data_IF_938854916370
#
_entry.id   IF_938854916370
#
_cell.length_a   1.000
_cell.length_b   1.000
_cell.length_c   1.000
_cell.angle_alpha   90.00
_cell.angle_beta   90.00
_cell.angle_gamma   90.00
#
_symmetry.space_group_name_H-M   'P 1'
#
loop_
_entity.id
_entity.type
_entity.pdbx_description
1 polymer ?
#
# COMPACT_ATOMS: atom_id res chain seq x y z
N UNK A 1 2.22 -15.33 12.84
CA UNK A 1 0.89 -14.48 12.17
C UNK A 1 0.23 -15.74 12.51
N UNK A 2 -1.61 -15.28 12.97
CA UNK A 2 -2.21 -15.98 13.52
C UNK A 2 -2.47 -16.37 11.96
N UNK A 3 -2.90 -18.01 11.58
CA UNK A 3 -3.30 -19.17 10.53
C UNK A 3 -4.84 -18.39 9.72
N UNK A 4 -5.05 -17.53 10.93
CA UNK A 4 -6.72 -17.37 10.90
C UNK A 4 -6.80 -16.24 9.71
N UNK A 5 -5.79 -15.71 8.76
CA UNK A 5 -5.32 -14.84 8.23
C UNK A 5 -5.57 -15.30 6.57
N UNK A 6 -5.45 -16.78 6.74
CA UNK A 6 -5.31 -17.58 5.58
C UNK A 6 -6.55 -17.47 4.74
N UNK A 7 -8.00 -16.70 5.25
CA UNK A 7 -9.18 -17.08 5.01
C UNK A 7 -9.56 -16.29 3.89
N UNK A 8 -8.13 -14.94 4.09
CA UNK A 8 -8.76 -13.45 3.34
C UNK A 8 -7.68 -14.09 2.26
N UNK A 9 -7.05 -15.02 2.18
CA UNK A 9 -6.17 -15.23 0.51
C UNK A 9 -6.75 -14.83 -0.38
N UNK A 10 -6.23 -14.33 -1.70
CA UNK A 10 -6.88 -13.91 -3.38
C UNK A 10 -7.56 -15.18 -4.12
N UNK A 11 -9.01 -14.74 -3.76
CA UNK A 11 -9.71 -15.40 -4.78
C UNK A 11 -9.57 -15.37 -6.22
N UNK A 12 -10.07 -16.47 -7.13
CA UNK A 12 -9.84 -16.40 -8.44
C UNK A 12 -10.52 -14.49 -8.78
N UNK A 13 -11.58 -14.53 -8.94
CA UNK A 13 -11.96 -13.03 -9.52
C UNK A 13 -11.63 -12.52 -8.82
N UNK A 14 -10.70 -12.00 -7.11
CA UNK A 14 -10.17 -10.77 -6.91
C UNK A 14 -9.08 -11.17 -8.01
N UNK A 15 -8.54 -12.04 -8.25
CA UNK A 15 -7.18 -11.92 -8.75
C UNK A 15 -7.40 -11.07 -10.45
N UNK A 16 -8.22 -12.02 -11.02
CA UNK A 16 -9.00 -11.52 -12.26
C UNK A 16 -9.02 -9.92 -12.21
N UNK A 17 -9.75 -9.44 -11.42
CA UNK A 17 -10.15 -8.07 -11.17
C UNK A 17 -8.98 -7.37 -10.69
N UNK A 18 -8.21 -7.63 -10.08
CA UNK A 18 -7.23 -6.64 -10.15
C UNK A 18 -6.01 -6.08 -10.70
N UNK A 19 -5.64 -7.99 -12.01
CA UNK A 19 -5.32 -7.88 -12.79
C UNK A 19 -5.99 -6.79 -13.78
N UNK A 20 -7.16 -7.00 -14.32
CA UNK A 20 -7.77 -6.01 -15.35
C UNK A 20 -8.09 -5.34 -15.17
N UNK A 21 -8.23 -4.33 -13.18
CA UNK A 21 -8.56 -2.67 -13.30
C UNK A 21 -7.24 -2.27 -12.42
N UNK A 22 -5.89 -3.26 -11.71
CA UNK A 22 -5.08 -2.61 -11.46
C UNK A 22 -5.58 -1.99 -9.61
N UNK A 23 -6.72 -2.26 -9.00
CA UNK A 23 -7.37 -1.86 -7.87
C UNK A 23 -7.56 -2.91 -7.42
N UNK A 24 -7.85 -3.42 -5.67
CA UNK A 24 -8.87 -3.88 -5.31
C UNK A 24 -9.66 -3.38 -3.83
N UNK A 25 -10.76 -3.08 -4.17
CA UNK A 25 -11.42 -2.79 -2.85
C UNK A 25 -11.68 -4.12 -1.67
N UNK A 26 -11.35 -3.86 -0.22
CA UNK A 26 -11.35 -4.35 0.74
C UNK A 26 -12.42 -3.97 1.60
N UNK A 27 -13.78 -4.20 1.45
CA UNK A 27 -14.43 -3.58 2.70
C UNK A 27 -14.81 -3.79 3.90
N UNK A 28 -14.77 -3.75 5.14
CA UNK A 28 -14.68 -3.51 6.80
C UNK A 28 -13.16 -4.04 7.06
N UNK A 29 -12.46 -3.82 6.15
CA UNK A 29 -11.22 -4.55 6.09
C UNK A 29 -10.83 -3.70 7.73
N UNK A 30 -10.69 -2.94 7.98
CA UNK A 30 -10.35 -2.52 9.76
C UNK A 30 -11.72 -2.69 10.29
N UNK A 31 -11.68 -2.99 11.68
CA UNK A 31 -12.92 -3.41 12.74
C UNK A 31 -13.06 -2.14 13.23
N UNK A 32 -13.57 -1.70 14.26
CA UNK A 32 -13.96 -0.52 14.64
C UNK A 32 -12.64 -0.24 15.96
N UNK A 33 -12.20 -1.23 16.48
CA UNK A 33 -11.39 -1.24 17.49
C UNK A 33 -9.95 -0.64 16.82
N UNK A 34 -9.88 -1.39 15.79
CA UNK A 34 -8.68 -0.88 14.60
C UNK A 34 -8.79 0.49 14.23
N UNK A 35 -9.67 0.43 13.66
CA UNK A 35 -9.98 2.14 13.17
C UNK A 35 -10.23 3.34 13.97
N UNK A 36 -10.40 2.63 15.52
CA UNK A 36 -10.41 3.76 16.52
C UNK A 36 -9.30 4.37 17.44
N UNK A 37 -8.22 2.81 17.08
CA UNK A 37 -6.83 2.98 17.43
C UNK A 37 -6.28 3.49 16.50
N UNK A 38 -6.25 3.57 15.10
CA UNK A 38 -5.95 4.54 14.04
C UNK A 38 -6.15 6.47 14.22
N UNK A 39 -7.26 6.03 14.38
CA UNK A 39 -7.64 7.86 14.11
C UNK A 39 -7.01 8.33 15.34
N UNK A 40 -6.99 7.93 16.64
CA UNK A 40 -6.08 8.49 18.30
C UNK A 40 -4.83 8.73 17.62
N UNK A 41 -3.87 7.85 16.92
CA UNK A 41 -2.47 7.37 16.78
C UNK A 41 -2.26 8.62 15.70
N UNK A 42 -3.46 8.46 14.74
CA UNK A 42 -3.03 9.77 13.48
C UNK A 42 -3.39 11.19 13.56
N UNK A 43 -4.60 11.24 14.85
CA UNK A 43 -4.18 12.67 15.65
C UNK A 43 -3.37 13.35 16.15
N UNK A 44 -3.30 12.07 16.99
CA UNK A 44 -1.89 12.74 17.80
C UNK A 44 -0.17 12.97 16.79
N UNK A 45 -0.43 12.26 15.67
CA UNK A 45 0.35 12.44 15.35
C UNK A 45 0.41 14.01 14.27
N UNK A 46 -0.85 14.32 13.51
CA UNK A 46 -1.39 15.39 12.75
C UNK A 46 -1.02 16.62 13.82
N UNK A 47 -1.15 16.51 15.44
CA UNK A 47 -1.49 17.70 16.36
C UNK A 47 0.09 17.78 16.37
N UNK A 48 0.63 16.79 17.09
CA UNK A 48 2.54 17.40 16.65
C UNK A 48 3.24 17.81 15.29
N UNK A 49 2.76 17.34 14.26
CA UNK A 49 3.84 17.97 13.05
C UNK A 49 2.90 18.99 12.72
N UNK A 50 1.62 19.72 13.04
CA UNK A 50 0.81 20.87 13.03
C UNK A 50 1.83 22.09 13.97
N UNK A 51 2.08 21.70 15.52
CA UNK A 51 2.66 22.12 16.29
C UNK A 51 4.30 22.04 15.87
N UNK A 52 5.35 21.37 15.26
CA UNK A 52 6.53 21.81 15.32
C UNK A 52 6.54 22.00 13.68
N UNK A 53 5.69 21.92 12.90
CA UNK A 53 5.74 22.65 11.34
C UNK A 53 5.30 24.18 11.32
N UNK A 54 4.37 24.32 12.51
CA UNK A 54 3.56 25.72 12.05
C UNK A 54 2.33 25.84 11.30
N UNK A 55 1.89 24.52 10.69
CA UNK A 55 0.80 24.24 9.75
C UNK A 55 -0.14 25.06 10.96
N UNK A 56 -1.39 25.84 9.63
CA UNK A 56 -2.72 26.21 9.93
C UNK A 56 -3.45 24.96 10.02
N UNK A 57 -4.27 25.28 10.78
CA UNK A 57 -5.50 24.04 11.22
C UNK A 57 -6.41 23.46 9.83
N UNK A 58 -6.16 24.20 8.69
CA UNK A 58 -7.20 24.00 7.49
C UNK A 58 -6.00 23.67 6.46
N UNK A 59 -4.44 23.60 6.85
CA UNK A 59 -3.58 23.13 5.94
C UNK A 59 -3.33 21.52 5.63
N UNK A 60 -3.32 21.08 4.66
CA UNK A 60 -2.88 19.94 4.20
C UNK A 60 -2.01 19.27 4.78
N UNK A 61 -2.43 18.05 5.96
CA UNK A 61 -0.94 17.57 6.53
C UNK A 61 -0.80 16.16 5.47
N UNK A 62 0.72 16.17 5.15
CA UNK A 62 1.32 15.13 4.21
C UNK A 62 2.66 14.64 5.35
N UNK A 63 2.59 13.59 5.49
CA UNK A 63 3.75 12.79 6.32
C UNK A 63 4.47 11.75 5.58
N UNK A 64 4.98 11.66 5.26
CA UNK A 64 5.67 10.40 5.26
C UNK A 64 6.60 9.81 6.46
N UNK A 65 7.36 8.52 6.14
CA UNK A 65 8.09 7.43 7.18
C UNK A 65 7.22 7.59 8.54
N UNK A 66 5.76 7.54 8.46
CA UNK A 66 4.79 7.13 9.48
C UNK A 66 4.93 6.30 10.44
N UNK A 67 5.54 4.75 9.90
CA UNK A 67 5.48 3.64 9.95
C UNK A 67 5.93 3.43 11.55
N UNK A 68 7.32 4.35 12.26
CA UNK A 68 7.15 4.01 12.87
C UNK A 68 6.95 4.97 14.19
N UNK A 69 6.13 6.31 13.49
CA UNK A 69 5.66 6.97 14.77
C UNK A 69 4.35 6.19 15.91
N UNK A 70 3.75 5.06 15.58
CA UNK A 70 2.73 4.51 16.40
C UNK A 70 3.21 2.81 16.34
N UNK A 71 3.47 2.04 17.43
CA UNK A 71 2.99 0.86 17.15
C UNK A 71 2.08 0.46 16.66
N UNK A 72 0.88 1.04 16.55
CA UNK A 72 -0.35 0.43 15.48
C UNK A 72 -0.30 0.23 14.45
N UNK A 73 0.51 1.32 13.74
CA UNK A 73 1.15 1.12 12.11
C UNK A 73 1.96 0.01 11.90
N UNK A 74 2.81 -0.06 12.86
CA UNK A 74 3.56 -1.78 12.89
C UNK A 74 2.40 -2.86 12.50
N UNK A 75 1.64 -2.89 13.47
CA UNK A 75 0.52 -3.72 13.06
C UNK A 75 -0.26 -3.91 11.87
N UNK A 76 -0.44 -2.99 11.00
CA UNK A 76 -0.97 -2.96 9.36
C UNK A 76 0.24 -3.61 8.88
N UNK A 77 1.32 -3.93 8.96
CA UNK A 77 2.20 -4.10 8.39
C UNK A 77 1.63 -5.66 7.92
N UNK A 78 1.40 -6.41 8.47
CA UNK A 78 0.87 -7.99 8.25
C UNK A 78 -0.75 -7.76 8.69
N UNK A 79 -1.25 -6.56 8.72
CA UNK A 79 -3.10 -6.74 8.54
C UNK A 79 -3.83 -7.83 8.06
N UNK A 80 -4.39 -8.81 9.01
CA UNK A 80 -4.60 -10.24 8.48
C UNK A 80 -6.44 -9.95 7.35
N UNK A 81 -6.52 -9.11 6.88
CA UNK A 81 -7.53 -8.72 5.81
C UNK A 81 -7.13 -8.18 4.30
N UNK A 82 -5.57 -7.45 4.76
CA UNK A 82 -4.47 -6.97 3.21
C UNK A 82 -3.83 -7.75 2.84
N UNK A 83 -2.93 -8.06 4.30
CA UNK A 83 -1.84 -9.13 3.77
C UNK A 83 -1.60 -9.94 3.31
N UNK A 84 -2.87 -10.95 3.28
CA UNK A 84 -2.81 -12.04 2.24
C UNK A 84 -2.91 -11.44 0.57
N UNK A 85 -3.71 -11.17 0.12
CA UNK A 85 -3.94 -10.32 -0.67
C UNK A 85 -2.25 -9.92 -1.39
N UNK A 86 -1.88 -9.07 -0.30
CA UNK A 86 -0.56 -8.41 -1.12
C UNK A 86 0.87 -9.77 -1.30
N UNK A 87 0.53 -10.90 -0.52
CA UNK A 87 1.73 -11.84 -1.23
C UNK A 87 0.95 -12.64 -2.18
N UNK A 88 0.12 -12.46 -2.52
CA UNK A 88 -0.63 -13.43 -3.21
C UNK A 88 -0.63 -12.69 -4.36
N UNK A 89 -0.12 -11.25 -4.46
CA UNK A 89 -0.15 -10.10 -5.42
C UNK A 89 1.14 -10.52 -5.88
N UNK A 90 2.10 -10.33 -4.93
CA UNK A 90 3.57 -10.44 -4.93
C UNK A 90 4.25 -11.20 -4.80
N UNK A 91 3.83 -12.20 -3.93
CA UNK A 91 4.91 -12.98 -3.73
C UNK A 91 5.16 -13.04 -2.32
N UNK A 92 6.26 -13.99 -1.89
CA UNK A 92 6.53 -14.14 -0.30
C UNK A 92 7.90 -12.68 -0.33
N UNK A 93 8.41 -12.78 -1.37
CA UNK A 93 9.86 -11.94 -0.80
C UNK A 93 9.59 -10.54 -1.41
N UNK A 94 8.90 -10.02 -0.21
CA UNK A 94 8.10 -8.29 -0.12
C UNK A 94 8.46 -7.52 1.61
N UNK A 95 9.02 -6.45 1.14
CA UNK A 95 8.94 -5.49 2.33
C UNK A 95 8.16 -4.49 2.18
N UNK A 96 7.73 -3.58 2.97
CA UNK A 96 7.57 -2.56 3.25
C UNK A 96 8.53 -1.84 2.60
N UNK A 97 8.20 -0.28 1.82
CA UNK A 97 8.90 0.17 1.52
C UNK A 97 8.60 1.86 1.59
N UNK A 98 7.50 2.64 2.09
CA UNK A 98 7.00 4.10 2.12
C UNK A 98 5.66 3.74 2.86
N UNK A 99 5.94 4.65 4.01
CA UNK A 99 4.27 5.53 4.35
C UNK A 99 4.08 6.48 4.55
N UNK A 100 2.83 6.84 4.15
CA UNK A 100 2.62 8.04 4.38
C UNK A 100 0.87 8.39 4.94
N UNK A 101 0.92 9.15 5.66
CA UNK A 101 -0.43 9.40 6.60
C UNK A 101 -0.72 11.24 5.86
N UNK A 102 -2.05 11.11 5.55
CA UNK A 102 -2.45 12.10 4.91
C UNK A 102 -4.12 12.81 5.60
N UNK A 103 -3.53 13.90 5.86
CA UNK A 103 -4.89 14.99 6.37
C UNK A 103 -5.02 15.86 5.28
N UNK A 104 -6.54 15.69 4.68
CA UNK A 104 -6.80 16.83 3.70
C UNK A 104 -8.24 17.45 4.02
N UNK A 105 -8.02 18.41 5.03
CA UNK A 105 -9.10 19.19 5.06
C UNK A 105 -10.09 19.94 3.96
N UNK A 106 -11.67 20.31 4.18
CA UNK A 106 -12.10 20.73 3.11
C UNK A 106 -11.52 21.80 2.80
N UNK A 107 -11.91 21.90 1.40
CA UNK A 107 -11.18 23.56 0.62
C UNK A 107 -12.56 24.07 0.29
N UNK A 108 -12.33 24.89 -0.07
CA UNK A 108 -13.63 26.00 -0.57
C UNK A 108 -13.91 25.61 -1.93
N UNK A 109 -15.56 25.67 -2.24
CA UNK A 109 -15.91 25.32 -3.51
C UNK A 109 -15.27 26.57 -4.57
N UNK A 110 -14.95 27.53 -4.28
CA UNK A 110 -14.53 28.93 -4.64
C UNK A 110 -13.01 28.70 -5.16
N UNK A 111 -12.40 28.17 -4.28
CA UNK A 111 -10.94 27.74 -4.28
C UNK A 111 -10.74 26.66 -5.36
N UNK A 112 -11.55 25.98 -5.54
CA UNK A 112 -10.89 24.17 -6.29
C UNK A 112 -10.42 24.53 -7.03
N UNK A 113 -8.84 24.11 -7.53
CA UNK A 113 -8.37 24.08 -8.67
C UNK A 113 -7.88 22.87 -8.61
N UNK A 114 -8.28 21.96 -9.62
CA UNK A 114 -7.94 20.93 -10.53
C UNK A 114 -6.48 21.56 -11.00
N UNK A 115 -5.72 21.85 -11.02
CA UNK A 115 -4.63 21.93 -12.04
C UNK A 115 -4.51 20.43 -13.27
N UNK A 116 -4.63 20.56 -14.38
CA UNK A 116 -4.31 20.03 -15.26
C UNK A 116 -2.90 18.81 -15.22
N UNK A 117 -1.87 18.90 -14.49
CA UNK A 117 -0.77 18.23 -14.10
C UNK A 117 -1.17 17.28 -12.78
N UNK A 118 -2.37 17.51 -12.29
CA UNK A 118 -2.35 16.58 -10.97
C UNK A 118 -2.12 14.84 -11.10
N UNK A 119 -2.16 14.57 -12.08
CA UNK A 119 -1.83 13.34 -12.72
C UNK A 119 -0.64 12.66 -12.99
N UNK A 120 -0.43 11.49 -11.88
CA UNK A 120 0.57 10.65 -11.57
C UNK A 120 0.60 9.30 -11.34
N UNK A 121 1.90 8.65 -11.56
CA UNK A 121 2.09 7.09 -11.16
C UNK A 121 2.97 7.17 -9.89
N UNK A 122 2.68 6.87 -8.57
CA UNK A 122 3.08 6.77 -7.70
C UNK A 122 4.88 6.54 -7.22
N UNK A 123 5.27 7.79 -7.03
CA UNK A 123 6.92 7.58 -7.43
C UNK A 123 7.33 8.19 -8.37
N UNK A 124 6.41 8.63 -9.38
CA UNK A 124 6.64 9.21 -10.83
C UNK A 124 7.24 7.84 -11.66
N UNK A 125 7.87 8.16 -12.65
CA UNK A 125 8.49 7.31 -14.05
C UNK A 125 9.79 6.88 -13.21
N UNK A 126 10.98 6.51 -11.89
CA UNK A 126 11.72 6.36 -11.50
C UNK A 126 12.31 5.15 -12.09
N UNK A 127 12.39 4.56 -13.39
CA UNK A 127 13.02 3.37 -13.74
C UNK A 127 13.28 4.16 -15.05
N UNK A 128 13.08 5.45 -15.74
CA UNK A 128 13.75 5.03 -17.57
C UNK A 128 14.65 4.30 -17.95
N UNK A 129 15.38 3.92 -17.34
CA UNK A 129 16.19 2.71 -17.64
C UNK A 129 15.69 1.49 -18.46
N UNK A 130 14.54 0.82 -17.64
CA UNK A 130 13.86 -0.18 -18.00
C UNK A 130 12.95 0.10 -19.21
N UNK A 131 13.09 -1.01 -19.80
CA UNK A 131 11.88 -1.34 -20.44
C UNK A 131 10.77 -1.06 -20.22
N UNK A 132 9.31 -0.45 -21.82
CA UNK A 132 8.04 -0.09 -20.64
C UNK A 132 7.58 -1.47 -21.72
N UNK A 133 6.28 -1.76 -21.66
CA UNK A 133 5.65 -1.27 -20.08
C UNK A 133 6.40 -2.31 -18.49
N UNK A 134 6.41 -1.55 -17.82
CA UNK A 134 7.29 -2.39 -16.74
C UNK A 134 6.34 -2.87 -16.09
N UNK A 135 7.35 -3.95 -15.12
CA UNK A 135 6.39 -5.40 -14.88
C UNK A 135 6.36 -4.56 -13.52
N UNK A 136 5.46 -4.97 -12.51
CA UNK A 136 4.50 -4.94 -11.11
C UNK A 136 5.64 -4.86 -10.02
N UNK A 137 6.32 -3.58 -9.77
CA UNK A 137 7.68 -3.56 -8.52
C UNK A 137 7.02 -3.44 -7.12
N UNK A 138 5.85 -2.85 -6.73
CA UNK A 138 4.89 -2.53 -5.65
C UNK A 138 3.67 -2.21 -6.39
N UNK A 139 2.80 -2.54 -5.11
CA UNK A 139 1.81 -2.22 -4.75
C UNK A 139 1.68 -0.85 -3.59
N UNK A 140 -0.22 -0.42 -3.22
CA UNK A 140 -0.30 0.52 -2.09
C UNK A 140 -1.46 -0.30 -1.74
N UNK A 141 -1.48 -0.10 -0.61
CA UNK A 141 -2.57 -0.20 0.44
C UNK A 141 -3.09 1.57 1.01
N UNK A 142 -4.43 1.87 0.50
CA UNK A 142 -4.63 2.74 1.65
C UNK A 142 -5.66 2.52 2.61
N UNK A 143 -5.77 2.33 3.64
CA UNK A 143 -6.29 2.35 5.23
C UNK A 143 -7.14 3.84 5.11
N UNK A 144 -8.45 3.64 4.89
CA UNK A 144 -9.46 4.69 4.52
C UNK A 144 -10.06 5.29 6.02
N UNK A 145 -9.26 5.89 6.90
CA UNK A 145 -10.26 6.13 8.54
C UNK A 145 -11.11 7.33 8.60
N UNK A 146 -11.65 8.00 7.19
CA UNK A 146 -12.90 8.86 7.00
C UNK A 146 -13.31 8.30 6.24
N UNK A 147 -14.87 8.57 5.98
CA UNK A 147 -15.95 7.88 5.39
C UNK A 147 -15.95 8.84 3.84
N UNK A 148 -15.47 8.54 3.19
CA UNK A 148 -15.60 9.34 1.63
C UNK A 148 -16.59 8.73 0.26
N UNK A 149 -17.62 8.14 0.96
CA UNK A 149 -17.98 7.30 0.30
C UNK A 149 -19.30 8.25 -0.59
N UNK A 150 -19.46 9.24 -0.44
CA UNK A 150 -19.88 10.52 -1.38
C UNK A 150 -19.02 10.95 -2.36
N UNK A 151 -19.19 11.68 -3.50
CA UNK A 151 -18.62 12.64 -4.33
C UNK A 151 -17.73 13.69 -3.59
N UNK A 152 -16.66 14.09 -3.80
CA UNK A 152 -16.23 15.38 -3.32
C UNK A 152 -16.01 14.92 -1.53
N UNK A 153 -15.73 14.44 -1.42
CA UNK A 153 -15.33 13.59 -0.03
C UNK A 153 -13.84 13.56 0.22
N UNK A 154 -13.07 14.33 -0.98
CA UNK A 154 -11.31 13.64 -0.82
C UNK A 154 -10.51 12.58 -1.06
N UNK A 155 -11.67 11.38 -1.62
CA UNK A 155 -11.36 10.21 -2.34
C UNK A 155 -9.87 10.72 -3.72
N UNK A 156 -8.84 9.47 -3.74
CA UNK A 156 -8.34 9.68 -4.86
C UNK A 156 -8.96 9.54 -6.05
N UNK A 157 -8.46 10.71 -7.16
CA UNK A 157 -9.31 9.59 -8.52
C UNK A 157 -8.11 8.80 -9.05
N UNK A 158 -8.52 7.66 -9.44
CA UNK A 158 -7.72 6.98 -10.41
C UNK A 158 -8.32 6.11 -11.72
N UNK A 159 -7.68 6.17 -12.59
CA UNK A 159 -8.19 5.59 -13.53
C UNK A 159 -7.83 3.92 -14.25
N UNK A 160 -9.09 2.95 -14.10
CA UNK A 160 -9.08 1.63 -13.80
C UNK A 160 -8.13 1.53 -15.50
N UNK A 161 -7.39 0.39 -15.40
CA UNK A 161 -6.60 -0.57 -16.31
C UNK A 161 -5.27 0.65 -16.67
N UNK A 162 -4.82 1.88 -16.18
CA UNK A 162 -4.31 2.56 -16.39
C UNK A 162 -2.43 1.86 -16.40
N UNK A 163 -2.52 1.19 -15.29
CA UNK A 163 -1.45 0.09 -15.39
C UNK A 163 -1.13 -0.61 -16.68
N UNK A 164 -1.99 -0.81 -17.38
CA UNK A 164 -1.80 -1.73 -18.36
C UNK A 164 -0.88 -0.89 -19.53
N UNK A 165 -1.48 -0.18 -19.49
CA UNK A 165 -0.22 1.21 -20.76
C UNK A 165 0.76 1.49 -20.31
N UNK A 166 1.88 2.33 -21.05
CA UNK A 166 3.08 2.98 -20.43
C UNK A 166 2.54 4.32 -20.55
N UNK A 167 1.34 4.92 -21.44
CA UNK A 167 1.73 6.55 -21.73
C UNK A 167 0.25 6.72 -20.99
N UNK A 168 -0.09 8.09 -20.44
CA UNK A 168 -0.82 8.96 -19.81
C UNK A 168 -2.01 8.39 -20.46
N UNK A 169 -2.98 7.37 -20.15
CA UNK A 169 -4.35 7.48 -20.37
C UNK A 169 -5.47 8.97 -20.95
N UNK A 170 -6.61 8.58 -21.34
CA UNK A 170 -7.69 9.38 -21.35
C UNK A 170 -8.34 9.43 -19.84
N UNK A 171 -8.17 10.43 -19.24
CA UNK A 171 -8.74 11.20 -17.95
C UNK A 171 -10.06 10.86 -17.71
N UNK A 172 -10.52 11.29 -18.91
CA UNK A 172 -12.15 11.22 -18.87
C UNK A 172 -12.74 9.61 -17.98
N UNK A 173 -12.11 8.89 -17.98
CA UNK A 173 -12.71 7.61 -17.69
C UNK A 173 -12.13 7.33 -15.89
N UNK A 174 -11.73 8.38 -15.81
CA UNK A 174 -11.55 8.84 -14.36
C UNK A 174 -12.03 8.52 -13.18
N UNK A 175 -12.59 8.03 -12.05
CA UNK A 175 -13.39 7.28 -11.25
C UNK A 175 -12.52 8.02 -9.62
N UNK A 176 -13.77 8.53 -8.87
CA UNK A 176 -13.20 8.61 -7.59
C UNK A 176 -13.59 7.81 -6.57
N UNK A 177 -12.31 7.04 -6.46
CA UNK A 177 -12.19 6.34 -5.18
C UNK A 177 -13.48 6.83 -4.02
N UNK A 178 -14.85 6.02 -3.65
CA UNK A 178 -15.42 6.33 -3.05
C UNK A 178 -15.80 4.85 -2.03
N UNK A 179 -15.52 5.14 -0.43
CA UNK A 179 -15.85 3.83 0.15
C UNK A 179 -15.97 4.15 1.46
N UNK A 180 -16.74 3.33 2.29
CA UNK A 180 -16.58 3.68 4.08
C UNK A 180 -15.48 3.83 4.72
N UNK A 181 -15.77 4.72 5.78
CA UNK A 181 -14.91 4.39 7.12
C UNK A 181 -13.88 2.35 7.19
N UNK A 182 -12.93 2.32 7.55
CA UNK A 182 -12.56 0.98 7.77
C UNK A 182 -12.03 0.13 6.42
N UNK A 183 -12.54 0.70 4.87
CA UNK A 183 -12.25 0.01 3.82
C UNK A 183 -10.57 0.35 3.30
N UNK A 184 -10.09 -0.39 3.30
CA UNK A 184 -9.12 -0.97 2.60
C UNK A 184 -8.85 -0.79 1.12
N UNK A 185 -8.02 -0.11 0.35
CA UNK A 185 -8.00 -0.28 -0.96
C UNK A 185 -6.56 -0.50 -1.44
N UNK A 186 -6.30 -1.44 -2.15
CA UNK A 186 -5.18 -1.94 -2.89
C UNK A 186 -4.79 -1.51 -4.20
N UNK A 187 -4.10 -1.02 -4.95
CA UNK A 187 -3.56 -0.16 -5.93
C UNK A 187 -2.24 -0.51 -6.63
N UNK A 188 -2.11 -1.31 -7.91
CA UNK A 188 -0.46 -1.73 -8.68
C UNK A 188 -0.14 0.30 -8.45
N UNK A 189 0.83 0.41 -8.06
CA UNK A 189 1.50 1.39 -8.63
C UNK A 189 1.63 2.65 -9.90
N UNK A 190 1.74 1.31 -10.74
CA UNK A 190 1.75 1.91 -11.84
C UNK A 190 0.11 2.40 -12.81
N UNK A 191 -0.96 2.32 -11.70
CA UNK A 191 -2.12 3.19 -11.67
C UNK A 191 -1.70 4.92 -11.90
N UNK A 192 -2.58 5.25 -13.00
CA UNK A 192 -2.74 6.66 -13.07
C UNK A 192 -3.34 6.98 -12.56
N UNK A 193 -3.31 8.08 -11.32
CA UNK A 193 -4.45 8.80 -10.28
C UNK A 193 -3.37 10.34 -9.83
N UNK A 194 -4.89 11.12 -9.33
CA UNK A 194 -4.68 12.12 -9.44
C UNK A 194 -5.32 12.25 -7.65
N UNK A 195 -5.17 13.79 -6.94
CA UNK A 195 -6.17 13.62 -5.80
C UNK A 195 -7.60 14.49 -6.18
N UNK A 196 -8.15 13.84 -5.43
CA UNK A 196 -9.70 14.44 -5.67
C UNK A 196 -10.07 15.99 -4.99
N UNK A 197 -11.15 16.02 -5.03
CA UNK A 197 -11.73 17.19 -4.61
C UNK A 197 -12.22 16.90 -2.96
N UNK A 198 -12.32 17.87 -1.86
CA UNK A 198 -12.37 17.66 -0.77
C UNK A 198 -13.61 19.27 -0.43
N UNK A 199 -14.57 19.04 -0.82
CA UNK A 199 -15.83 20.07 -0.73
C UNK A 199 -16.65 20.05 0.61
N UNK A 200 -16.50 18.87 0.95
CA UNK A 200 -17.19 18.55 2.48
C UNK A 200 -16.79 19.17 3.52
N UNK A 201 -17.91 18.94 4.41
CA UNK A 201 -17.60 19.60 5.75
C UNK A 201 -16.25 18.56 6.95
N UNK A 202 -15.82 17.72 6.26
CA UNK A 202 -14.73 16.87 7.04
C UNK A 202 -13.66 16.49 6.42
N UNK A 203 -12.68 16.46 7.48
CA UNK A 203 -11.09 16.14 7.15
C UNK A 203 -11.11 14.92 6.44
N UNK A 204 -10.63 14.74 5.33
CA UNK A 204 -10.59 13.11 4.39
C UNK A 204 -9.09 12.74 5.12
N UNK A 205 -8.88 11.69 6.18
CA UNK A 205 -7.87 10.90 6.64
C UNK A 205 -7.62 9.54 5.86
N UNK A 206 -6.36 9.41 5.59
CA UNK A 206 -5.92 8.26 4.79
C UNK A 206 -4.62 7.84 5.42
N UNK A 207 -4.23 6.66 5.73
CA UNK A 207 -2.87 5.66 5.91
C UNK A 207 -2.57 4.64 4.62
N UNK A 208 -1.57 5.60 3.74
CA UNK A 208 -0.93 4.27 2.98
C UNK A 208 0.34 3.98 3.28
N UNK A 209 0.04 2.23 3.33
CA UNK A 209 1.58 1.71 3.36
C UNK A 209 1.68 0.97 2.12
N UNK A 210 2.97 0.68 1.35
CA UNK A 210 3.62 0.92 0.10
C UNK A 210 4.25 -0.55 0.38
N UNK A 211 4.40 -1.76 -0.81
CA UNK A 211 4.68 -3.11 -0.72
C UNK A 211 5.54 -3.39 -1.94
N UNK A 212 6.72 -3.51 -1.66
CA UNK A 212 7.68 -3.98 -3.18
C UNK A 212 8.29 -5.05 -2.32
N UNK A 213 9.31 -5.51 -3.47
CA UNK A 213 10.05 -6.81 -3.49
C UNK A 213 11.05 -6.33 -2.46
N UNK A 214 12.15 -7.13 -1.40
CA UNK A 214 12.82 -6.92 -0.45
C UNK A 214 14.36 -6.49 -1.38
N UNK A 215 14.76 -7.22 -2.62
CA UNK A 215 15.74 -6.63 -3.49
C UNK A 215 15.41 -4.94 -3.80
N UNK A 216 14.16 -4.12 -3.80
CA UNK A 216 14.38 -2.82 -4.00
C UNK A 216 14.71 -2.26 -2.72
N UNK A 217 15.10 -0.99 -3.07
CA UNK A 217 15.38 -0.21 -1.97
C UNK A 217 14.14 0.55 -1.16
N UNK A 218 14.29 0.48 0.34
CA UNK A 218 12.77 1.06 1.03
C UNK A 218 13.71 2.24 0.63
N UNK A 219 12.07 3.59 0.78
CA UNK A 219 11.85 4.54 0.69
C UNK A 219 12.02 5.20 2.43
N UNK A 220 11.03 4.79 3.08
CA UNK A 220 10.99 4.82 4.34
C UNK A 220 12.39 5.18 4.81
N UNK A 221 13.36 4.31 5.37
CA UNK A 221 14.12 3.74 6.05
C UNK A 221 15.03 2.76 4.96
N UNK A 222 16.14 3.11 5.10
CA UNK A 222 17.54 2.05 4.72
C UNK A 222 17.30 0.68 5.54
N UNK A 223 17.81 1.18 6.59
CA UNK A 223 17.90 0.43 7.86
C UNK A 223 17.07 0.94 9.11
N UNK A 224 16.34 -0.11 9.36
CA UNK A 224 15.13 -0.06 10.71
C UNK A 224 16.05 0.08 11.75
N UNK A 225 15.79 0.95 13.07
CA UNK A 225 16.34 1.24 14.11
C UNK A 225 16.20 -0.09 14.94
N UNK A 226 17.01 -0.10 15.62
CA UNK A 226 16.93 -1.82 16.71
C UNK A 226 16.02 -1.85 17.53
N UNK A 227 15.29 -0.80 18.01
CA UNK A 227 14.07 0.02 18.62
C UNK A 227 13.19 -0.90 18.47
N UNK A 228 12.89 -0.37 17.29
CA UNK A 228 11.98 -0.93 16.25
C UNK A 228 11.43 -2.14 16.21
N UNK A 229 13.16 -2.64 15.44
CA UNK A 229 12.81 -4.12 14.98
C UNK A 229 12.44 -5.05 16.35
N UNK A 230 13.06 -4.84 17.52
CA UNK A 230 12.81 -5.35 18.99
C UNK A 230 10.86 -5.95 18.97
N UNK A 231 10.49 -5.10 18.57
CA UNK A 231 9.23 -4.98 18.83
C UNK A 231 8.08 -5.60 17.44
N UNK A 232 9.15 -6.51 16.87
CA UNK A 232 8.59 -6.67 15.55
C UNK A 232 8.76 -8.57 15.61
N UNK A 233 7.68 -9.27 15.17
CA UNK A 233 7.64 -10.63 15.07
C UNK A 233 8.71 -10.81 13.92
N UNK A 234 9.18 -12.15 13.57
CA UNK A 234 10.15 -12.39 12.28
C UNK A 234 9.29 -12.12 10.78
N UNK A 235 8.18 -12.11 10.90
CA UNK A 235 7.73 -12.38 9.69
C UNK A 235 7.40 -10.52 9.72
N UNK A 236 7.35 -9.31 10.35
CA UNK A 236 7.42 -7.91 10.58
C UNK A 236 8.48 -6.91 10.47
N UNK A 237 9.54 -8.02 11.08
CA UNK A 237 11.16 -8.05 10.48
C UNK A 237 11.37 -8.20 9.08
N UNK A 238 11.43 -9.29 8.43
CA UNK A 238 11.14 -8.90 7.35
C UNK A 238 10.79 -8.22 6.26
N UNK A 239 9.41 -7.63 6.87
CA UNK A 239 8.67 -7.10 6.24
C UNK A 239 9.44 -5.43 6.43
N UNK A 240 10.06 -5.03 7.39
CA UNK A 240 10.97 -3.23 7.52
C UNK A 240 11.74 -4.09 7.11
N UNK A 241 12.29 -4.96 6.06
CA UNK A 241 13.44 -4.92 5.30
C UNK A 241 14.50 -5.58 6.03
N UNK A 242 14.67 -6.30 7.15
CA UNK A 242 15.66 -6.87 8.16
C UNK A 242 15.89 -7.86 7.16
N UNK A 243 17.23 -8.55 7.71
CA UNK A 243 17.81 -9.53 7.20
C UNK A 243 18.94 -10.32 7.58
N UNK A 244 19.64 -11.23 7.20
CA UNK A 244 20.51 -12.11 8.15
C UNK A 244 21.98 -11.66 7.77
N UNK A 245 22.12 -11.77 6.09
CA UNK A 245 22.79 -11.53 5.18
C UNK A 245 22.67 -10.17 4.25
N UNK A 246 24.02 -9.31 4.10
CA UNK A 246 23.69 -8.13 2.90
C UNK A 246 22.98 -9.29 1.48
N UNK A 247 23.59 -10.48 1.27
CA UNK A 247 23.37 -11.33 -0.16
C UNK A 247 21.87 -11.84 0.45
N UNK A 248 21.41 -11.89 1.57
CA UNK A 248 20.26 -12.54 1.37
C UNK A 248 18.94 -11.52 0.93
N UNK A 249 19.24 -10.48 0.19
CA UNK A 249 18.02 -9.48 -0.36
C UNK A 249 18.14 -9.59 -1.70
N UNK A 250 19.32 -10.77 -2.35
CA UNK A 250 19.33 -10.87 -3.79
C UNK A 250 19.08 -12.36 -4.01
N UNK A 251 19.90 -13.33 -3.20
CA UNK A 251 19.38 -14.70 -2.40
C UNK A 251 19.01 -15.29 -1.40
N UNK A 252 17.81 -15.10 -0.91
CA UNK A 252 17.45 -14.96 0.68
C UNK A 252 17.73 -16.26 0.67
N UNK A 253 17.79 -16.27 1.99
CA UNK A 253 18.17 -17.84 3.23
C UNK A 253 16.43 -18.27 3.81
N UNK A 254 16.10 -19.36 3.76
CA UNK A 254 14.63 -19.22 5.02
C UNK A 254 14.67 -18.12 6.08
N UNK A 255 15.95 -17.52 6.44
CA UNK A 255 16.19 -16.79 8.05
C UNK A 255 15.90 -15.61 7.50
N UNK A 256 16.23 -15.56 6.22
CA UNK A 256 15.73 -14.34 5.82
C UNK A 256 14.46 -13.87 4.67
N UNK A 257 13.90 -14.80 4.92
CA UNK A 257 12.38 -14.91 4.56
C UNK A 257 11.16 -15.45 5.39
N UNK A 258 11.57 -14.98 6.40
CA UNK A 258 10.45 -16.23 7.39
C UNK A 258 8.97 -16.58 7.08
N UNK A 259 8.01 -15.40 6.05
CA UNK A 259 6.90 -15.81 5.75
C UNK A 259 6.94 -16.93 4.74
N UNK A 260 7.97 -16.95 3.61
CA UNK A 260 8.22 -17.56 2.89
C UNK A 260 7.92 -19.57 3.79
N UNK A 261 8.84 -19.40 4.87
CA UNK A 261 8.67 -21.19 5.83
C UNK A 261 7.49 -20.96 6.65
N UNK A 262 6.76 -19.88 6.76
CA UNK A 262 5.64 -19.69 7.30
C UNK A 262 4.55 -20.37 6.03
N UNK A 263 4.69 -20.17 5.01
CA UNK A 263 3.25 -20.49 4.04
C UNK A 263 3.51 -21.87 4.04
N UNK A 264 4.78 -22.36 3.29
CA UNK A 264 5.14 -23.27 3.34
C UNK A 264 4.27 -24.53 4.31
N UNK A 265 4.43 -23.96 5.65
CA UNK A 265 4.22 -24.97 6.58
C UNK A 265 2.81 -25.10 6.38
N UNK A 266 2.03 -23.66 6.43
CA UNK A 266 0.47 -23.69 6.62
C UNK A 266 -0.16 -23.63 4.84
N UNK A 267 0.18 -23.68 3.94
CA UNK A 267 -0.62 -23.52 2.52
C UNK A 267 0.47 -25.08 1.70
N UNK A 268 1.72 -25.18 2.07
CA UNK A 268 2.60 -26.35 1.23
C UNK A 268 3.20 -25.11 0.14
N UNK A 269 4.08 -26.20 -0.10
CA UNK A 269 5.27 -26.29 -1.48
C UNK A 269 4.11 -25.21 -2.32
N UNK A 270 3.37 -26.14 -3.24
CA UNK A 270 2.93 -25.69 -4.69
C UNK A 270 2.45 -24.39 -4.09
N UNK A 271 1.88 -24.03 -3.69
CA UNK A 271 0.70 -22.46 -3.18
C UNK A 271 2.17 -21.56 -3.17
N UNK A 272 3.38 -21.73 -2.29
CA UNK A 272 4.61 -20.97 -2.25
C UNK A 272 5.22 -20.98 -3.60
N UNK A 273 5.41 -21.74 -4.24
CA UNK A 273 6.04 -21.98 -5.78
C UNK A 273 4.66 -21.32 -6.86
N UNK A 274 3.32 -21.38 -7.21
CA UNK A 274 2.61 -20.65 -7.48
C UNK A 274 2.29 -18.85 -7.34
N UNK A 275 2.61 -18.39 -6.15
CA UNK A 275 2.92 -16.70 -5.91
C UNK A 275 3.88 -16.45 -6.03
N UNK A 276 5.26 -17.36 -5.71
CA UNK A 276 6.42 -16.79 -6.61
C UNK A 276 7.04 -16.77 -8.30
N UNK A 277 5.99 -17.98 -8.42
CA UNK A 277 6.47 -17.73 -10.14
C UNK A 277 5.40 -17.12 -10.81
N UNK A 278 5.78 -15.43 -10.88
CA UNK A 278 5.38 -14.72 -11.68
C UNK A 278 5.16 -15.00 -13.23
N UNK A 279 6.18 -15.10 -13.69
CA UNK A 279 6.95 -15.01 -14.80
C UNK A 279 7.57 -16.62 -15.42
N UNK A 280 7.30 -17.71 -15.04
CA UNK A 280 7.46 -18.73 -15.58
C UNK A 280 6.75 -20.04 -15.64
N UNK A 281 5.14 -19.59 -15.99
CA UNK A 281 4.13 -20.22 -16.70
C UNK A 281 4.16 -20.02 -18.15
N UNK A 282 4.82 -19.18 -18.37
CA UNK A 282 5.28 -18.86 -20.34
C UNK A 282 6.24 -19.40 -20.51
N UNK A 283 7.46 -20.23 -20.11
CA UNK A 283 7.92 -20.74 -21.04
C UNK A 283 7.97 -22.06 -19.96
N UNK A 284 7.33 -23.11 -20.00
CA UNK A 284 8.03 -24.29 -19.88
C UNK A 284 8.50 -24.56 -21.63
N UNK A 285 10.35 -24.09 -21.68
CA UNK A 285 10.83 -24.59 -22.81
C UNK A 285 10.50 -26.16 -22.91
N UNK A 286 9.95 -26.64 -23.98
CA UNK A 286 10.02 -27.70 -24.63
C UNK A 286 11.00 -27.89 -25.48
N UNK A 287 12.24 -28.09 -25.34
CA UNK A 287 13.34 -28.29 -25.97
C UNK A 287 12.89 -29.77 -26.35
#
# INVERSE_FOLDING_TARGET
MDPSCLQYCMTDAQRDHFEQQGYLVVEDALDDDMLGRLLEAGDRVDAQERATRGLAPNALLSKFRTIVEDDVFLELLDWPKTFPLIWDILGWNVQHYISHLIYYPPESKSSVNLKPGGWHQDGGRPVPEMERPQPRLSLKVGFWLTDISEPERGGIRIVPESHKGDRPPDFADAMQVQVKAGTAVLFDRRMWHARGINTSETTRKVLFLGYSYRWLRGLDYNLMPAEILAKCSPIRRQLLGDGVDVKGWWQPTDEDVPLKGWLTEHKGEEYVERIGQKQWEREKWEV
#
